data_IF_766350354654
#
_entry.id   IF_766350354654
#
_cell.length_a   1.000
_cell.length_b   1.000
_cell.length_c   1.000
_cell.angle_alpha   90.00
_cell.angle_beta   90.00
_cell.angle_gamma   90.00
#
_symmetry.space_group_name_H-M   'P 1'
#
loop_
_entity.id
_entity.type
_entity.pdbx_description
1 polymer ?
#
# COMPACT_ATOMS: atom_id res chain seq x y z
N UNK A 1 100.52 -68.51 -126.89
CA UNK A 1 101.65 -67.17 -126.83
C UNK A 1 101.07 -66.51 -125.77
N UNK A 2 101.77 -65.99 -125.32
CA UNK A 2 102.20 -64.94 -124.37
C UNK A 2 101.20 -63.51 -124.03
N UNK A 3 101.35 -63.44 -122.69
CA UNK A 3 101.11 -62.09 -122.40
C UNK A 3 100.26 -61.03 -121.66
N UNK A 4 100.62 -61.33 -120.33
CA UNK A 4 100.45 -59.60 -119.73
C UNK A 4 99.98 -59.08 -119.13
N UNK A 5 99.86 -58.60 -118.09
CA UNK A 5 98.97 -57.66 -117.04
C UNK A 5 98.35 -56.05 -117.21
N UNK A 6 97.31 -55.61 -116.18
CA UNK A 6 97.60 -54.58 -115.47
C UNK A 6 96.75 -54.52 -114.72
N UNK A 7 96.15 -53.53 -113.42
CA UNK A 7 95.13 -53.53 -112.65
C UNK A 7 94.83 -51.94 -112.82
N UNK A 8 94.13 -51.39 -111.73
CA UNK A 8 93.50 -50.33 -110.79
C UNK A 8 92.59 -49.50 -111.77
N UNK A 9 91.32 -49.00 -110.72
CA UNK A 9 91.27 -48.20 -109.39
C UNK A 9 90.27 -47.09 -109.53
N UNK A 10 89.15 -47.16 -108.51
CA UNK A 10 87.94 -46.21 -108.56
C UNK A 10 88.81 -45.18 -108.47
N UNK A 11 87.50 -44.05 -109.18
CA UNK A 11 87.48 -42.44 -109.68
C UNK A 11 87.87 -41.74 -108.05
N UNK A 12 88.59 -41.11 -108.19
CA UNK A 12 89.42 -39.89 -107.41
C UNK A 12 88.45 -38.91 -106.88
N UNK A 13 88.13 -38.80 -105.72
CA UNK A 13 87.45 -37.29 -105.08
C UNK A 13 87.65 -36.22 -106.01
N UNK A 14 88.62 -36.10 -106.55
CA UNK A 14 89.74 -34.54 -107.32
C UNK A 14 88.65 -34.53 -108.65
N UNK A 15 88.36 -36.15 -109.41
CA UNK A 15 87.81 -36.24 -110.44
C UNK A 15 86.11 -35.76 -110.25
N UNK A 16 85.58 -35.99 -109.34
CA UNK A 16 84.36 -35.32 -108.61
C UNK A 16 83.81 -34.22 -108.94
N UNK A 17 85.10 -33.52 -108.15
CA UNK A 17 85.30 -32.17 -107.93
C UNK A 17 85.12 -31.75 -108.83
N UNK A 18 85.94 -31.90 -110.14
CA UNK A 18 86.36 -30.96 -111.45
C UNK A 18 85.08 -31.34 -112.13
N UNK A 19 84.13 -32.65 -112.15
CA UNK A 19 82.93 -32.42 -112.96
C UNK A 19 82.05 -31.35 -112.17
N UNK A 20 81.61 -31.46 -111.10
CA UNK A 20 80.60 -30.34 -110.27
C UNK A 20 80.98 -29.04 -110.42
N UNK A 21 81.80 -28.71 -110.27
CA UNK A 21 82.68 -27.52 -110.98
C UNK A 21 82.23 -26.63 -112.20
N UNK A 22 82.28 -27.45 -113.66
CA UNK A 22 82.06 -27.33 -114.80
C UNK A 22 80.32 -27.73 -115.13
N UNK A 23 79.50 -28.47 -113.83
CA UNK A 23 78.13 -28.53 -113.90
C UNK A 23 77.62 -27.02 -113.75
N UNK A 24 77.90 -26.34 -112.32
CA UNK A 24 77.85 -25.24 -111.64
C UNK A 24 78.14 -23.81 -112.75
N UNK A 25 79.39 -24.06 -113.56
CA UNK A 25 79.88 -23.48 -114.70
C UNK A 25 79.01 -23.38 -115.90
N UNK A 26 78.48 -24.41 -116.50
CA UNK A 26 77.29 -24.56 -117.57
C UNK A 26 76.45 -23.80 -116.88
N UNK A 27 75.73 -23.75 -115.31
CA UNK A 27 74.37 -23.56 -114.80
C UNK A 27 74.59 -22.12 -114.91
N UNK A 28 75.81 -21.64 -114.60
CA UNK A 28 75.86 -19.95 -114.33
C UNK A 28 75.81 -19.36 -115.98
N UNK A 29 76.03 -20.02 -116.86
CA UNK A 29 76.35 -19.48 -118.28
C UNK A 29 74.70 -19.42 -119.20
N UNK A 30 74.06 -20.44 -119.21
CA UNK A 30 72.31 -20.88 -119.44
C UNK A 30 71.58 -20.23 -118.49
N UNK A 31 71.95 -18.78 -118.39
CA UNK A 31 70.80 -17.82 -117.55
C UNK A 31 69.50 -17.79 -118.15
N UNK A 32 69.17 -17.83 -119.35
CA UNK A 32 67.82 -17.22 -120.08
C UNK A 32 66.87 -18.36 -120.89
N UNK A 33 67.10 -19.48 -121.25
CA UNK A 33 66.30 -20.27 -122.06
C UNK A 33 65.86 -21.57 -121.51
N UNK A 34 65.25 -21.64 -120.34
CA UNK A 34 64.55 -23.00 -119.93
C UNK A 34 62.90 -23.15 -119.66
N UNK A 35 62.46 -23.36 -121.24
CA UNK A 35 61.10 -23.54 -120.80
C UNK A 35 60.39 -24.46 -121.85
N UNK A 36 60.97 -25.20 -122.75
CA UNK A 36 60.39 -25.91 -123.32
C UNK A 36 61.04 -27.21 -123.86
N UNK A 37 61.82 -27.70 -123.38
CA UNK A 37 62.83 -29.31 -123.51
C UNK A 37 62.21 -29.95 -122.11
N UNK A 38 61.34 -31.36 -123.02
CA UNK A 38 61.41 -32.72 -122.39
C UNK A 38 62.22 -33.08 -120.69
N UNK A 39 62.17 -33.85 -120.03
CA UNK A 39 63.37 -34.25 -119.32
C UNK A 39 64.17 -35.09 -119.68
N UNK A 40 64.04 -35.79 -120.53
CA UNK A 40 64.61 -37.38 -121.09
C UNK A 40 65.83 -36.13 -121.99
N UNK A 41 65.65 -35.49 -123.26
CA UNK A 41 66.50 -34.39 -123.77
C UNK A 41 67.53 -33.67 -123.35
N UNK A 42 66.90 -33.35 -121.86
CA UNK A 42 67.99 -32.45 -121.16
C UNK A 42 69.03 -33.52 -121.03
N UNK A 43 68.78 -34.66 -120.24
CA UNK A 43 69.99 -35.06 -119.82
C UNK A 43 70.76 -36.03 -120.83
N UNK A 44 70.18 -36.09 -121.82
CA UNK A 44 71.06 -36.49 -123.00
C UNK A 44 72.07 -35.33 -124.04
N UNK A 45 71.19 -34.05 -123.78
CA UNK A 45 72.38 -32.86 -124.42
C UNK A 45 73.57 -32.16 -122.93
N UNK A 46 73.13 -32.75 -121.73
CA UNK A 46 73.84 -32.62 -120.79
C UNK A 46 75.69 -33.55 -121.20
N UNK A 47 75.10 -34.84 -121.49
CA UNK A 47 76.06 -35.71 -121.54
C UNK A 47 76.85 -35.70 -122.47
N UNK A 48 76.41 -35.59 -123.91
CA UNK A 48 76.66 -34.90 -125.29
C UNK A 48 77.92 -33.76 -125.14
N UNK A 49 77.37 -32.51 -124.63
CA UNK A 49 78.38 -32.24 -124.42
C UNK A 49 79.36 -32.06 -122.86
N UNK A 50 79.27 -32.69 -121.93
CA UNK A 50 80.23 -33.47 -121.15
C UNK A 50 81.22 -34.28 -121.75
N UNK A 51 81.16 -34.97 -123.25
CA UNK A 51 81.81 -35.82 -123.65
C UNK A 51 82.43 -34.93 -124.58
N UNK A 52 81.96 -33.79 -124.99
CA UNK A 52 83.31 -32.92 -126.11
C UNK A 52 83.49 -31.94 -125.28
N UNK A 53 84.00 -31.57 -124.17
CA UNK A 53 84.48 -31.09 -123.76
C UNK A 53 85.84 -31.80 -122.58
N UNK A 54 85.51 -32.68 -122.21
CA UNK A 54 86.16 -33.98 -121.67
C UNK A 54 87.33 -34.26 -123.03
N UNK A 55 87.00 -34.42 -123.88
CA UNK A 55 87.94 -34.53 -125.47
C UNK A 55 88.94 -33.75 -125.74
N UNK A 56 88.40 -32.39 -125.35
CA UNK A 56 89.56 -31.59 -125.53
C UNK A 56 90.66 -31.25 -124.64
N UNK A 57 90.73 -31.87 -123.25
CA UNK A 57 91.36 -31.76 -122.29
C UNK A 57 92.12 -33.23 -122.04
N UNK A 58 91.96 -33.61 -122.94
CA UNK A 58 93.10 -34.84 -122.74
C UNK A 58 93.24 -36.14 -122.12
N UNK A 59 92.12 -35.53 -120.87
CA UNK A 59 91.71 -37.05 -120.42
C UNK A 59 90.58 -37.78 -120.83
N UNK A 60 90.58 -38.61 -120.95
CA UNK A 60 89.66 -40.35 -121.09
C UNK A 60 88.54 -40.51 -120.22
N UNK A 61 87.81 -39.73 -119.73
CA UNK A 61 86.90 -40.34 -118.62
C UNK A 61 86.24 -41.06 -118.81
N UNK A 62 85.62 -42.31 -118.29
CA UNK A 62 84.72 -43.56 -118.47
C UNK A 62 83.47 -43.12 -118.74
N UNK A 63 82.74 -43.53 -119.50
CA UNK A 63 81.46 -43.28 -119.19
C UNK A 63 80.32 -43.34 -117.68
N UNK A 64 81.02 -44.59 -117.15
CA UNK A 64 79.90 -44.77 -115.59
C UNK A 64 80.33 -43.86 -114.19
N UNK A 65 81.69 -42.86 -114.17
CA UNK A 65 81.68 -41.66 -113.63
C UNK A 65 80.36 -40.33 -114.00
N UNK A 66 80.34 -40.35 -115.16
CA UNK A 66 79.30 -39.25 -115.74
C UNK A 66 78.08 -39.44 -115.38
N UNK A 67 77.71 -40.64 -115.37
CA UNK A 67 75.93 -41.65 -114.73
C UNK A 67 75.98 -41.30 -113.38
N UNK A 68 76.86 -41.61 -112.68
CA UNK A 68 76.60 -41.70 -111.64
C UNK A 68 76.85 -40.15 -110.53
N UNK A 69 77.26 -39.06 -111.34
CA UNK A 69 77.33 -37.67 -110.45
C UNK A 69 76.04 -37.04 -111.07
N UNK A 70 75.37 -37.58 -112.04
CA UNK A 70 74.01 -36.87 -112.64
C UNK A 70 72.64 -37.18 -111.58
N UNK A 71 73.00 -38.64 -111.20
CA UNK A 71 72.07 -39.06 -110.28
C UNK A 71 71.94 -38.23 -109.06
N UNK A 72 73.17 -38.00 -108.26
CA UNK A 72 73.59 -37.97 -107.07
C UNK A 72 73.17 -36.33 -107.22
N UNK A 73 72.98 -35.42 -107.87
CA UNK A 73 72.78 -34.07 -107.95
C UNK A 73 71.10 -33.81 -108.57
N UNK A 74 70.51 -34.77 -108.60
CA UNK A 74 68.43 -34.68 -108.38
C UNK A 74 67.98 -35.04 -106.91
N UNK A 75 68.88 -35.54 -106.31
CA UNK A 75 68.36 -35.64 -104.98
C UNK A 75 68.25 -34.87 -104.24
N UNK A 76 68.53 -33.89 -104.23
CA UNK A 76 68.58 -33.07 -103.52
C UNK A 76 67.48 -31.66 -103.73
N UNK A 77 66.53 -32.09 -104.59
CA UNK A 77 65.91 -30.48 -104.71
C UNK A 77 64.59 -30.35 -103.71
N UNK A 78 64.35 -30.94 -102.84
CA UNK A 78 63.41 -30.74 -102.22
C UNK A 78 63.45 -30.84 -100.59
N UNK A 79 63.88 -29.90 -100.16
CA UNK A 79 64.54 -29.86 -98.16
C UNK A 79 64.27 -28.07 -97.57
N UNK A 80 63.00 -28.16 -97.09
CA UNK A 80 63.07 -26.72 -96.46
C UNK A 80 63.27 -26.59 -95.17
N UNK A 81 64.37 -26.43 -94.71
CA UNK A 81 64.79 -26.05 -93.05
C UNK A 81 64.41 -24.44 -92.50
N UNK A 82 63.79 -24.54 -91.67
CA UNK A 82 62.70 -23.33 -90.90
C UNK A 82 63.95 -22.49 -90.18
N UNK A 83 63.83 -21.15 -89.97
CA UNK A 83 64.68 -20.46 -89.31
C UNK A 83 65.28 -20.70 -87.59
N UNK A 84 65.89 -20.61 -86.88
CA UNK A 84 66.28 -21.17 -85.04
C UNK A 84 65.35 -20.14 -84.52
N UNK A 85 64.71 -20.21 -83.41
CA UNK A 85 64.16 -19.81 -82.03
C UNK A 85 65.16 -18.43 -81.36
N UNK A 86 64.77 -17.04 -81.25
CA UNK A 86 65.69 -16.02 -80.79
C UNK A 86 65.03 -14.89 -80.26
N UNK A 87 64.85 -13.42 -79.66
CA UNK A 87 64.47 -12.89 -79.11
C UNK A 87 63.91 -11.95 -80.55
N UNK A 88 64.61 -11.59 -81.26
CA UNK A 88 63.70 -11.47 -82.30
C UNK A 88 62.42 -11.73 -83.01
N UNK A 89 61.84 -12.96 -82.68
CA UNK A 89 61.04 -13.32 -82.77
C UNK A 89 59.72 -13.27 -81.73
N UNK A 90 60.47 -13.25 -80.84
CA UNK A 90 59.44 -13.06 -79.18
C UNK A 90 58.71 -10.96 -79.30
N UNK A 91 59.72 -10.45 -80.24
CA UNK A 91 59.70 -9.04 -80.20
C UNK A 91 58.30 -8.67 -81.53
N UNK A 92 58.66 -9.68 -82.13
CA UNK A 92 57.50 -9.55 -83.63
C UNK A 92 56.58 -10.27 -83.31
N UNK A 93 56.39 -11.18 -82.49
CA UNK A 93 55.09 -11.99 -82.10
C UNK A 93 54.25 -10.98 -81.18
N UNK A 94 55.28 -10.26 -80.02
CA UNK A 94 54.29 -9.73 -79.15
C UNK A 94 53.79 -8.47 -79.95
N UNK A 95 54.66 -7.72 -80.77
CA UNK A 95 54.16 -6.84 -81.72
C UNK A 95 52.84 -7.15 -82.66
N UNK A 96 52.83 -8.31 -82.92
CA UNK A 96 51.51 -8.76 -83.98
C UNK A 96 50.51 -9.20 -83.06
N UNK A 97 50.79 -8.99 -81.93
CA UNK A 97 49.76 -9.49 -80.59
C UNK A 97 49.26 -8.63 -79.99
N UNK A 98 49.90 -7.10 -80.29
CA UNK A 98 49.99 -5.81 -79.66
C UNK A 98 48.36 -5.32 -79.47
N UNK A 99 47.75 -5.99 -80.01
CA UNK A 99 45.98 -5.10 -80.01
C UNK A 99 45.18 -6.06 -78.67
N UNK A 100 45.76 -7.15 -78.40
CA UNK A 100 44.96 -8.36 -77.44
C UNK A 100 45.65 -7.71 -75.86
N UNK A 101 46.68 -7.42 -76.00
CA UNK A 101 47.37 -7.17 -74.71
C UNK A 101 46.93 -5.26 -74.52
N UNK A 102 47.12 -4.38 -75.02
CA UNK A 102 46.45 -3.12 -74.48
C UNK A 102 44.91 -3.12 -74.13
N UNK A 103 44.42 -4.02 -74.95
CA UNK A 103 42.78 -4.38 -74.69
C UNK A 103 42.89 -4.90 -73.07
N UNK A 104 43.58 -5.83 -72.39
CA UNK A 104 43.26 -6.69 -71.47
C UNK A 104 43.86 -5.83 -70.21
N UNK A 105 44.81 -4.64 -70.56
CA UNK A 105 45.37 -3.70 -69.62
C UNK A 105 44.78 -2.87 -69.78
N UNK A 106 44.01 -1.79 -70.48
CA UNK A 106 42.61 -0.60 -70.30
C UNK A 106 41.88 -1.41 -69.35
N UNK A 107 41.10 -2.96 -69.39
CA UNK A 107 40.27 -3.34 -68.82
C UNK A 107 40.47 -3.11 -66.75
N UNK A 108 41.50 -3.90 -66.95
CA UNK A 108 42.50 -4.13 -65.16
C UNK A 108 42.26 -2.60 -65.16
N UNK A 109 43.27 -1.58 -65.35
CA UNK A 109 43.04 -0.50 -65.06
C UNK A 109 41.74 0.29 -65.27
N UNK A 110 40.75 0.25 -65.78
CA UNK A 110 39.28 0.67 -65.63
C UNK A 110 38.93 -0.05 -64.49
N UNK A 111 38.77 -1.70 -63.82
CA UNK A 111 38.39 -1.58 -62.99
C UNK A 111 39.13 -1.32 -61.76
N UNK A 112 40.33 -1.54 -61.42
CA UNK A 112 41.19 -0.49 -60.38
C UNK A 112 40.14 0.62 -60.50
N UNK A 113 40.52 1.67 -61.36
CA UNK A 113 39.83 2.79 -60.87
C UNK A 113 38.71 2.85 -60.81
N UNK A 114 37.68 2.14 -60.87
CA UNK A 114 36.11 2.07 -60.58
C UNK A 114 36.11 1.81 -59.12
N UNK A 115 37.24 0.62 -59.06
CA UNK A 115 37.25 0.16 -57.19
C UNK A 115 37.75 1.41 -56.50
N UNK A 116 38.44 1.71 -56.77
CA UNK A 116 39.25 2.82 -55.96
C UNK A 116 38.36 4.19 -55.80
N UNK A 117 37.44 4.27 -56.47
CA UNK A 117 36.31 5.18 -56.66
C UNK A 117 35.35 4.88 -55.91
N UNK A 118 34.77 3.55 -56.07
CA UNK A 118 33.90 3.08 -55.39
C UNK A 118 34.31 2.80 -53.72
N UNK A 119 35.48 2.25 -52.97
CA UNK A 119 36.16 2.49 -51.98
C UNK A 119 36.17 3.63 -51.32
N UNK A 120 36.33 4.69 -51.91
CA UNK A 120 36.87 5.89 -51.33
C UNK A 120 35.40 7.03 -51.38
N UNK A 121 34.12 6.28 -51.76
CA UNK A 121 32.64 6.97 -52.20
C UNK A 121 31.85 6.08 -50.97
N UNK A 122 32.43 4.86 -50.88
CA UNK A 122 31.74 3.84 -49.88
C UNK A 122 31.84 4.24 -48.18
N UNK A 123 33.36 4.62 -48.55
CA UNK A 123 34.69 4.90 -47.21
C UNK A 123 33.65 6.32 -46.89
N UNK A 124 33.71 7.20 -47.71
CA UNK A 124 32.95 8.82 -46.89
C UNK A 124 31.51 8.87 -46.91
N UNK A 125 30.23 8.04 -47.45
CA UNK A 125 29.05 7.51 -46.92
C UNK A 125 28.73 7.11 -45.84
N UNK A 126 29.68 6.20 -45.52
CA UNK A 126 29.45 4.98 -44.43
C UNK A 126 29.94 5.39 -43.39
N UNK A 127 31.62 5.68 -43.31
CA UNK A 127 32.50 6.06 -42.46
C UNK A 127 32.37 7.43 -41.54
N UNK A 128 32.43 8.52 -42.81
CA UNK A 128 32.40 9.81 -42.57
C UNK A 128 31.53 10.29 -41.80
N UNK A 129 30.62 10.47 -42.92
CA UNK A 129 28.99 10.93 -42.91
C UNK A 129 28.26 11.28 -41.37
N UNK A 130 28.38 9.49 -41.09
CA UNK A 130 27.75 8.97 -39.81
C UNK A 130 28.22 9.49 -39.11
N UNK A 131 29.30 9.39 -38.94
CA UNK A 131 30.48 10.39 -37.60
C UNK A 131 30.24 11.64 -37.61
N UNK A 132 30.07 12.56 -38.69
CA UNK A 132 30.02 13.99 -38.63
C UNK A 132 28.42 14.28 -38.08
N UNK A 133 27.68 13.12 -38.51
CA UNK A 133 26.12 13.27 -38.07
C UNK A 133 26.00 13.01 -36.45
N UNK A 134 26.56 12.14 -35.71
CA UNK A 134 26.56 11.85 -34.81
C UNK A 134 27.36 12.94 -34.11
N UNK A 135 28.88 13.86 -34.19
CA UNK A 135 29.70 14.95 -33.92
C UNK A 135 28.16 15.95 -33.61
N UNK A 136 27.58 16.19 -35.02
CA UNK A 136 26.77 17.56 -35.05
C UNK A 136 25.14 16.85 -34.15
N UNK A 137 25.00 16.28 -33.74
CA UNK A 137 24.01 15.52 -32.51
C UNK A 137 24.15 16.20 -31.31
N UNK A 138 25.63 15.73 -31.65
CA UNK A 138 26.30 15.85 -29.55
C UNK A 138 26.49 17.35 -29.77
N UNK A 139 26.69 18.16 -30.81
CA UNK A 139 27.05 19.59 -30.96
C UNK A 139 25.66 20.03 -30.33
N UNK A 140 24.02 19.61 -31.43
CA UNK A 140 23.14 20.23 -31.42
C UNK A 140 22.32 19.79 -29.83
N UNK A 141 22.69 18.71 -29.06
CA UNK A 141 22.25 18.68 -27.41
C UNK A 141 22.98 19.37 -26.67
N UNK A 142 24.35 19.67 -27.02
CA UNK A 142 25.01 20.37 -25.93
C UNK A 142 24.06 21.81 -26.24
N UNK A 143 24.07 22.19 -27.57
CA UNK A 143 23.52 23.77 -27.61
C UNK A 143 22.13 23.59 -26.63
N UNK A 144 21.27 22.69 -27.07
CA UNK A 144 19.91 22.72 -26.77
C UNK A 144 20.11 22.65 -25.05
N UNK A 145 21.08 21.85 -24.18
CA UNK A 145 21.05 21.48 -22.95
C UNK A 145 21.70 23.35 -22.40
N UNK A 146 22.46 24.19 -23.32
CA UNK A 146 23.22 25.03 -22.80
C UNK A 146 21.89 26.55 -22.97
N UNK A 147 20.75 26.20 -23.71
CA UNK A 147 19.59 27.23 -24.08
C UNK A 147 18.82 26.58 -22.73
N UNK A 148 18.53 25.46 -22.55
CA UNK A 148 18.00 25.02 -21.15
C UNK A 148 18.30 25.42 -20.04
N UNK A 149 19.76 25.31 -19.60
CA UNK A 149 20.40 25.80 -18.98
C UNK A 149 20.47 27.34 -18.34
N UNK A 150 20.49 28.21 -19.50
CA UNK A 150 20.22 29.57 -20.14
C UNK A 150 19.27 29.84 -19.41
N UNK A 151 17.63 29.30 -20.11
CA UNK A 151 16.91 29.27 -19.80
C UNK A 151 16.32 29.12 -18.09
N UNK A 152 16.20 28.28 -17.83
CA UNK A 152 16.66 28.06 -15.78
C UNK A 152 17.09 29.29 -14.93
N UNK A 153 18.41 29.51 -15.12
CA UNK A 153 19.20 30.69 -14.71
C UNK A 153 18.52 31.77 -14.95
N UNK A 154 17.92 32.05 -15.99
CA UNK A 154 17.59 33.51 -15.95
C UNK A 154 15.98 34.16 -16.01
N UNK A 155 15.45 32.89 -15.97
CA UNK A 155 13.67 33.13 -15.89
C UNK A 155 13.46 32.18 -15.03
N UNK A 156 13.45 30.84 -14.66
CA UNK A 156 12.87 30.02 -13.95
C UNK A 156 13.54 30.15 -12.44
N UNK A 157 14.62 30.18 -12.09
CA UNK A 157 14.98 29.88 -11.27
C UNK A 157 14.72 30.87 -10.53
N UNK A 158 15.03 32.48 -10.99
CA UNK A 158 14.80 33.84 -10.03
C UNK A 158 13.44 33.94 -10.14
N UNK A 159 12.60 33.71 -11.19
CA UNK A 159 10.86 33.91 -10.40
C UNK A 159 10.64 32.94 -9.68
N UNK A 160 10.99 31.62 -9.17
CA UNK A 160 10.69 30.11 -8.35
C UNK A 160 11.47 30.90 -7.42
N UNK A 161 12.46 31.03 -6.99
CA UNK A 161 13.62 32.15 -5.91
C UNK A 161 12.75 33.40 -5.38
N UNK A 162 11.91 34.04 -6.19
CA UNK A 162 11.19 35.24 -5.92
C UNK A 162 9.63 34.56 -4.94
N UNK A 163 9.38 33.82 -5.58
CA UNK A 163 7.57 33.50 -5.53
C UNK A 163 8.15 32.53 -3.86
N UNK A 164 9.03 32.04 -4.05
CA UNK A 164 9.37 31.02 -2.73
C UNK A 164 9.67 31.59 -1.14
N UNK A 165 10.30 32.91 -1.90
CA UNK A 165 10.95 34.04 -0.61
C UNK A 165 9.75 34.69 -0.06
N UNK A 166 9.02 35.04 -0.99
CA UNK A 166 7.62 35.43 -0.75
C UNK A 166 6.79 35.23 0.17
N UNK A 167 6.20 34.12 -0.83
CA UNK A 167 5.40 33.03 0.60
C UNK A 167 6.04 32.95 1.82
N UNK A 168 7.05 32.19 1.54
CA UNK A 168 8.08 32.10 3.37
C UNK A 168 8.30 33.03 3.77
N UNK A 169 8.35 34.09 3.67
CA UNK A 169 8.42 35.63 4.25
C UNK A 169 6.98 35.50 4.75
N UNK A 170 5.85 35.76 4.76
CA UNK A 170 4.38 36.36 4.60
C UNK A 170 4.19 35.00 5.93
N UNK A 171 4.72 33.78 5.41
CA UNK A 171 4.29 32.60 6.71
C UNK A 171 4.92 32.98 7.85
N UNK A 172 6.41 33.50 7.56
CA UNK A 172 6.61 33.85 9.03
C UNK A 172 6.40 34.87 9.44
N UNK A 173 6.03 35.85 8.83
CA UNK A 173 5.48 36.93 9.08
C UNK A 173 4.06 37.02 10.16
N UNK A 174 3.16 35.79 10.12
CA UNK A 174 1.53 35.35 10.24
C UNK A 174 2.29 35.18 11.42
N UNK A 175 2.97 34.23 11.93
CA UNK A 175 3.82 33.69 13.06
C UNK A 175 4.96 34.51 13.99
N UNK A 176 5.22 35.64 13.46
CA UNK A 176 6.22 36.40 14.42
C UNK A 176 7.31 35.90 14.69
N UNK A 177 7.76 34.54 13.88
CA UNK A 177 8.96 33.96 14.08
C UNK A 177 10.46 34.78 12.97
N UNK A 178 11.27 35.20 13.78
CA UNK A 178 12.45 36.04 13.81
C UNK A 178 13.82 35.16 13.09
N UNK A 179 13.74 34.12 13.80
CA UNK A 179 14.48 33.22 13.56
C UNK A 179 14.00 32.94 12.04
N UNK A 180 13.20 32.11 11.40
CA UNK A 180 12.62 31.56 10.25
C UNK A 180 12.86 32.53 9.22
N UNK A 181 12.35 34.04 9.58
CA UNK A 181 13.02 35.33 8.64
C UNK A 181 14.56 35.31 8.22
N UNK A 182 15.48 35.09 9.29
CA UNK A 182 16.86 35.44 9.00
C UNK A 182 17.02 33.87 7.87
N UNK A 183 16.71 32.85 8.40
CA UNK A 183 16.95 31.72 7.90
C UNK A 183 16.60 31.63 5.68
N UNK A 184 15.59 32.36 6.05
CA UNK A 184 14.90 32.43 4.72
C UNK A 184 15.76 33.77 3.71
N UNK A 185 16.51 34.58 4.46
CA UNK A 185 17.15 35.56 4.12
C UNK A 185 18.83 34.51 3.62
N UNK A 186 19.21 34.10 4.74
CA UNK A 186 20.23 33.20 3.88
C UNK A 186 20.08 32.28 3.16
N UNK A 187 19.03 31.26 3.10
CA UNK A 187 18.97 30.25 1.78
C UNK A 187 19.08 31.48 0.38
N UNK A 188 17.98 32.12 0.65
CA UNK A 188 17.73 33.49 -0.46
C UNK A 188 19.23 34.06 -1.13
N UNK A 189 19.69 34.08 -0.25
CA UNK A 189 21.60 34.28 -0.38
C UNK A 189 22.49 33.50 -1.18
N UNK A 190 22.41 32.22 -0.42
CA UNK A 190 22.80 31.02 -1.06
C UNK A 190 22.51 30.77 -2.26
N UNK A 191 20.82 31.28 -2.91
CA UNK A 191 20.41 30.84 -3.84
C UNK A 191 20.57 31.45 -4.95
N UNK A 192 20.95 32.99 -4.68
CA UNK A 192 21.36 34.11 -5.69
C UNK A 192 22.53 33.73 -5.72
N UNK A 193 23.87 33.05 -4.96
CA UNK A 193 25.23 33.06 -4.96
C UNK A 193 25.02 31.64 -6.42
N UNK A 194 24.07 30.93 -5.90
CA UNK A 194 24.25 29.65 -6.49
C UNK A 194 23.80 29.81 -8.20
N UNK A 195 22.87 30.32 -8.79
CA UNK A 195 22.22 31.29 -9.62
C UNK A 195 23.64 31.83 -10.04
N UNK A 196 24.38 33.26 -9.75
CA UNK A 196 25.35 33.66 -10.16
C UNK A 196 26.63 32.52 -10.55
N UNK A 197 26.81 31.32 -9.69
CA UNK A 197 27.61 30.27 -10.28
C UNK A 197 27.12 29.22 -11.05
N UNK A 198 26.07 29.69 -11.86
CA UNK A 198 25.30 28.63 -12.70
C UNK A 198 25.49 27.27 -11.82
N UNK A 199 25.05 27.20 -11.15
CA UNK A 199 25.25 25.93 -10.25
C UNK A 199 23.11 25.78 -9.90
N UNK A 200 22.79 25.13 -11.00
CA UNK A 200 21.36 24.95 -11.08
C UNK A 200 20.83 24.02 -9.54
N UNK A 201 21.43 22.71 -9.13
CA UNK A 201 21.06 22.15 -8.26
C UNK A 201 21.51 22.60 -6.71
N UNK A 202 22.48 23.53 -6.66
CA UNK A 202 22.31 24.57 -5.80
C UNK A 202 21.32 25.35 -5.29
N UNK A 203 20.88 25.75 -6.50
CA UNK A 203 19.96 27.20 -6.66
C UNK A 203 17.98 26.64 -6.06
N UNK A 204 17.94 25.48 -7.01
CA UNK A 204 16.86 23.88 -6.49
C UNK A 204 17.18 23.65 -4.95
N UNK A 205 18.33 23.48 -4.53
CA UNK A 205 18.10 22.99 -3.15
C UNK A 205 17.83 24.16 -2.23
N UNK A 206 18.59 25.12 -2.36
CA UNK A 206 18.31 26.40 -1.62
C UNK A 206 16.58 26.82 -1.26
N UNK A 207 16.20 26.79 -2.63
CA UNK A 207 14.75 27.17 -3.09
C UNK A 207 13.56 25.85 -2.24
N UNK A 208 13.87 24.95 -2.22
CA UNK A 208 13.52 23.95 -1.62
C UNK A 208 13.30 23.83 0.10
N UNK A 209 14.51 23.91 0.15
CA UNK A 209 14.92 24.61 2.06
C UNK A 209 14.00 25.92 2.41
N UNK A 210 13.58 26.83 1.15
CA UNK A 210 13.07 27.63 1.86
C UNK A 210 11.38 27.14 1.62
N UNK A 211 10.91 26.82 0.46
CA UNK A 211 9.87 25.85 0.84
C UNK A 211 9.17 25.40 2.12
N UNK A 212 10.32 24.17 2.80
CA UNK A 212 10.33 23.33 4.00
C UNK A 212 9.70 24.52 4.95
N UNK A 213 11.05 25.45 5.41
CA UNK A 213 10.43 26.66 6.50
C UNK A 213 9.05 27.38 6.05
N UNK A 214 8.77 27.46 4.86
CA UNK A 214 7.12 27.63 4.80
C UNK A 214 6.59 26.97 5.29
N UNK A 215 6.23 25.77 4.50
CA UNK A 215 5.36 24.44 5.60
C UNK A 215 5.47 24.19 6.98
N UNK A 216 6.74 24.55 7.67
CA UNK A 216 6.75 24.52 9.26
C UNK A 216 6.04 25.53 9.44
N UNK A 217 6.31 27.27 9.34
CA UNK A 217 5.47 28.12 9.56
C UNK A 217 3.86 28.42 9.16
N UNK A 218 3.76 27.03 8.41
CA UNK A 218 2.27 26.90 8.17
C UNK A 218 1.52 25.99 9.22
N UNK A 219 2.17 24.95 9.71
CA UNK A 219 1.95 24.17 10.50
C UNK A 219 2.08 25.22 12.25
N UNK A 220 2.85 25.98 11.83
CA UNK A 220 3.01 26.96 13.99
C UNK A 220 1.71 27.73 13.35
N UNK A 221 1.36 28.14 12.40
CA UNK A 221 -0.13 29.43 12.29
C UNK A 221 -0.60 28.56 12.47
N UNK A 222 -1.09 27.40 11.73
CA UNK A 222 -2.49 26.25 12.20
C UNK A 222 -2.68 26.26 13.97
N UNK A 223 -0.89 25.77 14.80
CA UNK A 223 -1.44 25.87 15.90
C UNK A 223 -1.72 26.78 16.59
N UNK A 224 -1.25 28.00 16.39
CA UNK A 224 -1.29 29.08 17.04
C UNK A 224 -3.18 29.34 16.57
N UNK A 225 -3.80 29.42 15.82
CA UNK A 225 -4.99 29.60 15.31
C UNK A 225 -5.81 28.52 16.47
N UNK A 226 -5.42 27.23 16.02
CA UNK A 226 -6.77 26.21 17.04
C UNK A 226 -6.29 26.75 18.79
N UNK A 227 -4.99 26.87 19.32
CA UNK A 227 -5.06 27.28 20.68
C UNK A 227 -6.03 28.71 20.64
N UNK A 228 -6.16 29.91 19.82
CA UNK A 228 -6.75 31.04 20.04
C UNK A 228 -8.10 30.98 19.74
N UNK A 229 -8.54 29.97 18.79
CA UNK A 229 -10.08 29.42 18.65
C UNK A 229 -10.62 28.71 20.20
N UNK A 230 -9.73 27.78 21.02
CA UNK A 230 -9.85 27.05 22.54
C UNK A 230 -10.06 28.48 23.31
N UNK A 231 -9.31 29.51 23.54
CA UNK A 231 -9.24 30.59 23.87
C UNK A 231 -10.21 31.47 24.21
N UNK A 232 -10.65 31.54 22.54
CA UNK A 232 -12.11 32.75 22.01
C UNK A 232 -13.39 32.17 22.59
N UNK A 233 -13.35 30.38 23.01
CA UNK A 233 -14.71 29.83 23.67
C UNK A 233 -14.65 29.86 25.13
N UNK A 234 -13.52 29.60 26.00
CA UNK A 234 -13.18 29.20 27.33
C UNK A 234 -14.07 30.28 27.90
N UNK A 235 -14.10 31.84 27.74
CA UNK A 235 -14.70 32.89 28.67
C UNK A 235 -16.30 32.26 28.67
N UNK A 236 -16.81 32.02 27.83
CA UNK A 236 -18.39 31.24 27.49
C UNK A 236 -18.84 30.31 28.30
N UNK A 237 -18.06 29.07 28.48
CA UNK A 237 -17.68 28.11 29.33
C UNK A 237 -17.64 28.31 30.66
N UNK A 238 -16.68 28.78 31.07
CA UNK A 238 -16.30 29.26 32.24
C UNK A 238 -17.24 30.00 32.95
N UNK A 239 -18.37 31.00 31.97
CA UNK A 239 -18.79 31.53 32.75
C UNK A 239 -20.24 30.51 32.91
N UNK A 240 -20.66 29.90 31.57
CA UNK A 240 -21.94 29.49 32.36
C UNK A 240 -21.35 27.89 33.12
N UNK A 241 -20.54 27.63 32.94
CA UNK A 241 -19.96 26.80 34.32
C UNK A 241 -20.15 26.81 35.63
N UNK A 242 -19.83 28.30 35.90
CA UNK A 242 -19.92 29.47 37.15
C UNK A 242 -20.89 29.83 37.78
N UNK A 243 -22.44 30.28 36.56
CA UNK A 243 -23.43 30.56 36.63
C UNK A 243 -24.32 29.32 37.55
N UNK A 244 -23.71 28.34 36.50
CA UNK A 244 -25.11 27.16 36.55
C UNK A 244 -24.65 26.76 38.30
N UNK A 245 -23.04 26.33 37.96
CA UNK A 245 -23.05 25.67 39.69
C UNK A 245 -22.83 27.06 40.88
N UNK A 246 -22.60 27.75 40.39
CA UNK A 246 -22.98 28.79 42.34
C UNK A 246 -24.32 28.80 42.14
N UNK A 247 -25.47 28.86 41.49
CA UNK A 247 -26.45 28.90 41.50
C UNK A 247 -27.18 27.44 41.85
N UNK A 248 -26.75 26.52 41.79
CA UNK A 248 -27.19 25.08 42.14
C UNK A 248 -26.62 25.13 44.14
N UNK A 249 -25.22 25.81 44.32
CA UNK A 249 -24.62 26.03 45.90
C UNK A 249 -25.44 26.69 46.44
N UNK A 250 -25.63 27.56 46.02
CA UNK A 250 -26.98 28.76 46.33
C UNK A 250 -28.42 27.71 46.95
N UNK A 251 -28.98 27.38 45.82
CA UNK A 251 -29.70 26.68 46.38
C UNK A 251 -30.21 25.57 47.41
N UNK A 252 -28.99 24.58 47.01
CA UNK A 252 -28.36 23.47 48.35
C UNK A 252 -28.02 24.20 49.51
N UNK A 253 -28.14 25.65 49.81
CA UNK A 253 -27.48 26.29 51.17
C UNK A 253 -25.91 25.79 50.90
N UNK A 254 -25.05 25.46 50.19
CA UNK A 254 -23.87 25.31 50.59
C UNK A 254 -23.16 26.94 50.60
N UNK A 255 -22.66 27.37 51.19
CA UNK A 255 -21.42 27.81 51.40
C UNK A 255 -20.14 28.39 51.04
N UNK A 256 -19.34 26.83 51.56
CA UNK A 256 -18.16 26.34 50.79
C UNK A 256 -18.36 26.22 49.74
N UNK A 257 -19.12 25.46 48.75
CA UNK A 257 -19.13 25.06 47.64
C UNK A 257 -19.43 26.38 46.39
N UNK A 258 -19.97 27.72 47.43
CA UNK A 258 -20.23 28.82 46.72
C UNK A 258 -18.69 29.64 46.73
N UNK A 259 -17.96 28.99 47.85
CA UNK A 259 -16.98 29.72 47.76
C UNK A 259 -15.71 29.01 46.93
N UNK A 260 -15.63 27.87 46.85
CA UNK A 260 -14.76 27.06 45.91
C UNK A 260 -14.75 27.96 44.36
N UNK A 261 -16.21 27.55 43.97
CA UNK A 261 -16.90 28.16 43.04
C UNK A 261 -16.25 29.37 42.22
N UNK A 262 -16.33 30.08 43.16
CA UNK A 262 -15.67 31.94 43.15
C UNK A 262 -14.21 31.44 43.06
N UNK A 263 -13.72 30.90 44.23
CA UNK A 263 -12.19 30.86 43.58
C UNK A 263 -11.55 29.99 42.53
N UNK A 264 -12.33 28.78 42.14
CA UNK A 264 -12.15 28.28 40.81
C UNK A 264 -12.62 29.38 39.66
N UNK A 265 -13.47 29.74 39.36
CA UNK A 265 -13.45 31.02 38.82
C UNK A 265 -12.63 31.56 38.42
N UNK A 266 -11.94 32.56 39.71
CA UNK A 266 -10.89 33.75 39.71
C UNK A 266 -9.39 32.74 38.99
N UNK A 267 -9.35 31.52 39.51
CA UNK A 267 -8.44 30.40 38.50
C UNK A 267 -8.16 30.68 37.33
N UNK A 268 -9.57 30.37 36.94
CA UNK A 268 -10.05 29.92 35.23
C UNK A 268 -9.67 31.65 34.77
N UNK A 269 -10.44 32.38 35.11
CA UNK A 269 -10.33 34.11 34.44
C UNK A 269 -8.50 34.07 34.16
N UNK A 270 -7.81 33.78 35.27
CA UNK A 270 -6.53 33.80 35.39
C UNK A 270 -5.76 33.40 34.52
N UNK A 271 -6.45 31.77 34.07
CA UNK A 271 -5.24 31.26 33.39
C UNK A 271 -6.01 31.58 31.79
N UNK A 272 -7.53 32.02 31.44
CA UNK A 272 -7.95 32.84 30.40
C UNK A 272 -6.60 34.34 29.98
N UNK A 273 -6.27 34.80 30.54
CA UNK A 273 -5.86 36.03 31.06
C UNK A 273 -4.13 35.93 30.53
N UNK A 274 -3.20 34.64 31.24
CA UNK A 274 -2.21 34.21 30.73
C UNK A 274 -2.31 33.08 29.65
N UNK A 275 -3.48 33.46 28.66
CA UNK A 275 -3.30 32.24 27.56
C UNK A 275 -2.75 30.73 27.85
N UNK A 276 -3.06 30.18 28.69
CA UNK A 276 -3.32 28.78 29.47
C UNK A 276 -4.66 28.33 29.48
N UNK A 277 -4.62 27.29 28.00
CA UNK A 277 -5.74 26.69 27.89
C UNK A 277 -5.94 25.45 28.53
N UNK A 278 -4.59 24.79 29.41
CA UNK A 278 -5.34 23.64 30.00
C UNK A 278 -5.50 24.33 31.78
N UNK A 279 -4.73 25.19 31.78
CA UNK A 279 -5.75 25.77 33.36
C UNK A 279 -6.53 26.28 33.40
N UNK A 280 -7.42 26.90 32.13
CA UNK A 280 -8.83 27.58 32.47
C UNK A 280 -9.54 26.24 31.92
N UNK A 281 -9.18 24.97 30.97
CA UNK A 281 -9.72 23.72 31.10
C UNK A 281 -9.74 22.87 32.57
N UNK A 282 -8.49 23.20 33.24
CA UNK A 282 -8.86 22.44 34.79
C UNK A 282 -9.65 23.49 35.76
N UNK A 283 -10.17 24.87 35.49
CA UNK A 283 -11.08 25.50 36.21
C UNK A 283 -12.77 24.90 35.61
N UNK A 284 -12.61 25.15 34.76
CA UNK A 284 -14.02 25.06 34.14
C UNK A 284 -14.16 23.21 34.59
N UNK A 285 -13.53 22.29 34.54
CA UNK A 285 -13.67 21.06 34.79
C UNK A 285 -13.95 20.78 36.30
N UNK A 286 -12.83 21.37 37.06
CA UNK A 286 -12.95 21.55 38.30
C UNK A 286 -14.73 21.71 38.81
N UNK A 287 -15.03 22.94 38.68
CA UNK A 287 -16.50 23.98 39.04
C UNK A 287 -17.44 22.59 38.15
N UNK A 288 -17.35 21.84 37.19
CA UNK A 288 -18.13 20.81 36.68
C UNK A 288 -17.97 19.99 37.81
N UNK A 289 -17.10 19.41 38.37
CA UNK A 289 -16.74 18.00 39.50
C UNK A 289 -18.03 18.34 40.43
N UNK A 290 -18.00 20.13 41.39
CA UNK A 290 -18.14 20.50 42.49
C UNK A 290 -19.79 21.04 41.99
N UNK A 291 -20.22 21.04 40.83
CA UNK A 291 -21.76 21.20 40.01
C UNK A 291 -22.37 19.80 40.05
N UNK A 292 -21.85 18.55 40.08
CA UNK A 292 -22.62 17.21 39.76
C UNK A 292 -22.75 17.17 41.59
N UNK A 293 -21.61 16.96 41.88
CA UNK A 293 -21.91 17.11 43.63
C UNK A 293 -22.98 17.44 44.20
N UNK A 294 -23.43 18.68 43.91
CA UNK A 294 -23.84 19.66 44.62
C UNK A 294 -25.64 19.35 43.81
N UNK A 295 -26.18 19.21 42.39
CA UNK A 295 -26.96 18.06 42.08
C UNK A 295 -27.55 16.58 42.77
N UNK A 296 -26.20 16.01 43.00
CA UNK A 296 -26.44 14.96 44.29
C UNK A 296 -27.14 15.28 45.43
N UNK A 297 -26.98 16.43 45.80
CA UNK A 297 -27.41 17.15 47.50
C UNK A 297 -28.73 17.83 47.26
N UNK A 298 -28.85 18.62 45.45
CA UNK A 298 -30.07 18.86 45.82
C UNK A 298 -31.47 17.67 45.73
N UNK A 299 -31.06 16.79 44.82
CA UNK A 299 -31.76 15.36 44.91
C UNK A 299 -32.15 14.49 46.15
N UNK A 300 -31.31 14.63 46.94
CA UNK A 300 -31.20 13.95 48.43
C UNK A 300 -32.01 15.25 48.76
N UNK A 301 -32.35 16.38 48.85
CA UNK A 301 -32.85 17.43 50.16
C UNK A 301 -33.85 17.26 49.12
N UNK A 302 -34.38 17.18 47.91
CA UNK A 302 -35.67 16.87 47.32
C UNK A 302 -36.72 15.55 48.22
N UNK A 303 -35.99 14.40 48.33
CA UNK A 303 -36.24 13.48 49.16
C UNK A 303 -36.74 13.49 50.51
N UNK A 304 -35.48 13.92 51.07
CA UNK A 304 -35.86 14.11 52.40
C UNK A 304 -37.16 15.84 52.50
N UNK A 305 -37.30 16.48 51.75
CA UNK A 305 -38.55 17.44 51.55
C UNK A 305 -39.58 16.49 51.77
N UNK A 306 -39.67 15.45 50.90
CA UNK A 306 -40.60 15.01 50.32
C UNK A 306 -41.53 13.40 51.66
N UNK A 307 -40.59 13.12 51.88
CA UNK A 307 -40.37 12.33 53.05
C UNK A 307 -40.82 12.83 54.46
N UNK A 308 -40.60 14.11 54.57
CA UNK A 308 -40.78 14.90 55.80
C UNK A 308 -42.51 15.58 55.49
N UNK A 309 -42.70 15.92 53.98
CA UNK A 309 -44.30 16.14 54.08
C UNK A 309 -45.05 15.13 54.02
N UNK A 310 -44.66 13.54 54.13
CA UNK A 310 -45.05 12.36 54.35
C UNK A 310 -45.50 12.31 55.53
N UNK A 311 -44.44 11.98 56.41
CA UNK A 311 -44.47 11.83 57.31
C UNK A 311 -45.25 12.87 58.14
N UNK A 312 -45.20 13.95 58.15
CA UNK A 312 -46.68 15.47 58.49
C UNK A 312 -48.03 14.62 58.21
N UNK A 313 -48.19 14.40 57.04
CA UNK A 313 -49.74 13.97 56.50
C UNK A 313 -49.79 12.45 57.27
N UNK A 314 -49.00 11.76 57.45
CA UNK A 314 -49.37 10.73 57.79
C UNK A 314 -49.68 10.41 59.46
N UNK A 315 -48.96 11.31 60.57
CA UNK A 315 -48.95 11.91 61.61
C UNK A 315 -50.23 12.99 61.78
N UNK A 316 -50.68 13.50 60.77
CA UNK A 316 -52.05 14.07 61.15
C UNK A 316 -53.23 13.19 60.99
N UNK A 317 -52.27 12.28 59.99
CA UNK A 317 -54.21 11.62 59.16
C UNK A 317 -54.16 10.49 60.15
N UNK A 318 -53.37 10.21 61.15
CA UNK A 318 -53.42 9.02 62.54
C UNK A 318 -53.73 9.53 63.42
N UNK A 319 -53.55 11.00 63.82
CA UNK A 319 -53.88 11.76 65.19
C UNK A 319 -55.38 12.17 64.70
N UNK A 320 -55.65 12.37 63.37
CA UNK A 320 -57.30 12.58 62.74
C UNK A 320 -57.83 10.93 63.62
N UNK A 321 -57.74 9.96 62.79
CA UNK A 321 -58.13 8.37 63.10
C UNK A 321 -58.33 8.21 64.78
N UNK A 322 -57.07 8.44 65.36
CA UNK A 322 -57.45 8.53 66.78
C UNK A 322 -58.28 9.48 67.53
N UNK A 323 -58.33 10.87 67.52
CA UNK A 323 -59.73 11.52 67.93
C UNK A 323 -60.97 11.90 67.17
N UNK A 324 -61.23 10.72 66.10
CA UNK A 324 -62.66 10.75 65.77
C UNK A 324 -62.94 9.27 66.93
N UNK A 325 -62.01 9.02 67.97
CA UNK A 325 -62.50 7.69 68.67
C UNK A 325 -62.40 6.41 68.20
N UNK A 326 -61.56 6.33 67.50
CA UNK A 326 -60.80 4.90 66.40
C UNK A 326 -60.00 4.34 67.57
N UNK A 327 -59.92 3.35 68.53
CA UNK A 327 -58.46 2.99 68.82
C UNK A 327 -57.28 2.33 68.01
N UNK A 328 -56.11 2.82 68.84
CA UNK A 328 -55.09 2.01 68.41
C UNK A 328 -54.39 1.85 69.33
N UNK A 329 -53.75 0.56 69.27
CA UNK A 329 -52.81 -0.09 70.23
C UNK A 329 -51.11 0.25 70.38
N UNK A 330 -50.56 0.01 71.74
CA UNK A 330 -49.07 0.59 71.45
C UNK A 330 -48.26 -0.37 70.40
N UNK A 331 -48.73 -1.66 69.91
CA UNK A 331 -47.83 -2.00 69.00
C UNK A 331 -47.77 -1.80 68.13
N UNK A 332 -49.44 -1.26 67.49
CA UNK A 332 -49.69 -0.83 66.18
C UNK A 332 -49.01 0.43 66.19
N UNK A 333 -49.14 1.50 67.09
CA UNK A 333 -48.45 2.68 67.04
C UNK A 333 -46.77 2.53 66.64
N UNK A 334 -46.17 1.89 67.62
CA UNK A 334 -44.76 1.39 67.18
C UNK A 334 -44.32 0.98 65.97
N UNK A 335 -45.09 0.18 65.45
CA UNK A 335 -44.66 -0.28 64.15
C UNK A 335 -44.73 0.42 62.91
N UNK A 336 -46.27 1.73 62.90
CA UNK A 336 -46.28 2.54 61.91
C UNK A 336 -45.38 3.77 61.92
N UNK A 337 -44.57 4.01 63.27
CA UNK A 337 -43.72 4.93 63.60
C UNK A 337 -42.45 4.24 63.17
N UNK A 338 -42.29 3.36 63.11
CA UNK A 338 -41.15 2.75 62.76
C UNK A 338 -40.75 2.60 61.14
N UNK A 339 -42.14 2.26 60.16
CA UNK A 339 -42.18 2.28 58.91
C UNK A 339 -42.21 3.78 58.45
N UNK A 340 -42.79 4.86 58.89
CA UNK A 340 -42.46 5.86 58.88
C UNK A 340 -40.59 6.45 58.90
N UNK A 341 -39.80 6.21 59.99
CA UNK A 341 -38.82 6.29 60.19
C UNK A 341 -37.89 5.53 58.81
N UNK A 342 -38.19 4.45 58.25
CA UNK A 342 -37.74 3.85 57.10
C UNK A 342 -37.70 4.59 55.84
N UNK A 343 -38.71 5.69 56.02
CA UNK A 343 -39.19 6.28 55.03
C UNK A 343 -38.01 7.40 55.12
N UNK A 344 -38.01 8.06 55.99
CA UNK A 344 -36.95 9.36 56.05
C UNK A 344 -35.11 8.45 56.08
N UNK A 345 -35.16 7.54 56.29
CA UNK A 345 -33.58 7.15 56.53
C UNK A 345 -33.43 6.34 54.90
N UNK A 346 -34.20 6.05 54.64
CA UNK A 346 -34.15 5.71 53.09
C UNK A 346 -33.96 7.13 52.14
N UNK A 347 -34.74 8.51 52.57
CA UNK A 347 -34.53 9.61 51.78
C UNK A 347 -32.97 10.17 52.14
N UNK A 348 -32.72 9.76 53.16
CA UNK A 348 -31.13 10.64 53.69
C UNK A 348 -30.30 9.79 53.17
N UNK A 349 -30.24 8.78 53.00
CA UNK A 349 -29.51 7.80 52.39
C UNK A 349 -29.80 8.42 50.69
N UNK A 350 -30.46 9.14 50.20
CA UNK A 350 -31.15 9.39 48.43
C UNK A 350 -31.39 7.96 47.83
N UNK A 351 -31.87 7.16 48.44
CA UNK A 351 -32.41 5.99 48.09
C UNK A 351 -33.93 6.55 47.51
N UNK A 352 -34.36 7.10 46.47
CA UNK A 352 -36.08 7.43 46.35
C UNK A 352 -36.24 5.81 45.89
N UNK A 353 -36.43 4.94 45.46
CA UNK A 353 -36.50 3.50 45.29
C UNK A 353 -37.53 2.58 46.88
N UNK A 354 -36.05 2.94 47.65
CA UNK A 354 -36.61 2.41 49.16
C UNK A 354 -37.07 3.23 49.46
N UNK A 355 -37.31 4.89 49.71
CA UNK A 355 -38.23 5.40 49.87
C UNK A 355 -39.60 4.93 49.62
N UNK A 356 -39.90 4.85 47.88
CA UNK A 356 -41.27 4.73 47.51
C UNK A 356 -41.72 3.26 47.89
N UNK A 357 -40.80 2.13 48.45
CA UNK A 357 -41.16 1.09 48.81
C UNK A 357 -41.61 1.26 49.88
N UNK A 358 -41.05 1.70 50.91
CA UNK A 358 -41.24 2.03 52.35
C UNK A 358 -42.78 3.11 52.43
N UNK A 359 -42.71 3.79 51.99
CA UNK A 359 -43.88 4.59 51.38
C UNK A 359 -45.21 3.71 50.98
N UNK A 360 -44.79 2.81 50.36
CA UNK A 360 -45.98 2.22 50.25
C UNK A 360 -46.10 0.78 50.91
N UNK A 361 -45.06 0.30 51.94
CA UNK A 361 -45.23 -0.22 52.89
C UNK A 361 -46.37 0.31 54.20
N UNK A 362 -46.02 1.50 54.68
CA UNK A 362 -46.84 2.14 55.25
C UNK A 362 -48.52 2.01 54.70
N UNK A 363 -48.78 2.32 53.69
CA UNK A 363 -49.83 2.69 53.45
C UNK A 363 -50.68 0.98 53.50
N UNK A 364 -49.67 0.31 53.09
CA UNK A 364 -50.64 -0.94 53.12
C UNK A 364 -50.68 -0.97 54.83
N UNK A 365 -49.78 -1.28 55.82
CA UNK A 365 -49.70 -1.06 56.89
C UNK A 365 -50.99 -0.32 57.58
N UNK A 366 -51.00 0.68 57.53
CA UNK A 366 -52.39 1.60 58.02
C UNK A 366 -53.59 1.57 57.28
N UNK A 367 -53.62 0.72 56.59
CA UNK A 367 -55.21 -0.21 55.68
C UNK A 367 -55.20 -1.38 56.98
N UNK A 368 -54.35 -2.29 57.07
CA UNK A 368 -54.35 -3.76 57.74
C UNK A 368 -54.86 -3.02 58.89
N UNK A 369 -54.41 -2.04 60.01
CA UNK A 369 -54.47 -1.55 60.94
C UNK A 369 -56.20 -0.63 61.28
N UNK A 370 -56.02 -0.29 60.84
CA UNK A 370 -57.54 0.53 60.23
C UNK A 370 -58.55 -0.08 60.30
N UNK A 371 -58.15 -1.61 59.71
CA UNK A 371 -59.55 -2.12 59.42
C UNK A 371 -59.75 -3.28 60.28
N UNK A 372 -60.40 -4.12 60.27
CA UNK A 372 -61.15 -4.95 61.19
C UNK A 372 -60.40 -6.44 60.15
N UNK A 373 -59.72 -7.42 60.35
CA UNK A 373 -58.79 -8.87 59.59
C UNK A 373 -59.52 -9.74 59.92
N UNK A 374 -60.19 -10.53 59.16
CA UNK A 374 -60.32 -12.20 59.60
C UNK A 374 -59.46 -13.17 58.68
N UNK A 375 -59.24 -13.92 60.01
CA UNK A 375 -58.15 -14.45 59.65
C UNK A 375 -59.02 -15.95 59.44
N UNK A 376 -58.45 -16.57 58.75
CA UNK A 376 -58.82 -17.61 58.18
C UNK A 376 -58.20 -18.90 58.00
N UNK A 377 -58.33 -20.20 58.23
CA UNK A 377 -57.13 -21.12 57.42
C UNK A 377 -57.52 -21.22 56.11
N UNK A 378 -56.26 -21.33 55.02
CA UNK A 378 -56.29 -21.36 53.71
C UNK A 378 -57.23 -22.64 53.43
N UNK A 379 -58.54 -21.91 52.31
CA UNK A 379 -58.91 -23.41 51.77
C UNK A 379 -59.24 -23.05 50.23
N UNK A 380 -57.81 -23.05 49.45
CA UNK A 380 -57.25 -22.61 48.26
C UNK A 380 -56.45 -23.79 47.53
N UNK A 381 -57.23 -23.94 46.05
CA UNK A 381 -56.46 -25.11 45.94
C UNK A 381 -55.20 -24.49 45.25
N UNK A 382 -54.14 -26.13 45.61
CA UNK A 382 -52.85 -25.67 45.31
C UNK A 382 -51.88 -25.17 46.72
N UNK A 383 -52.74 -24.25 47.67
CA UNK A 383 -51.67 -24.21 48.73
C UNK A 383 -52.15 -25.24 50.51
N UNK A 384 -51.15 -25.53 50.85
CA UNK A 384 -51.39 -26.31 51.91
C UNK A 384 -51.83 -25.67 53.19
N UNK A 385 -53.03 -26.19 53.63
CA UNK A 385 -53.75 -25.61 55.01
C UNK A 385 -52.71 -26.10 56.47
N UNK A 386 -51.95 -27.12 56.05
CA UNK A 386 -50.81 -27.28 57.18
C UNK A 386 -49.84 -27.64 57.42
N UNK A 387 -48.95 -27.70 58.08
CA UNK A 387 -47.58 -27.88 57.69
C UNK A 387 -46.98 -28.69 59.02
N UNK A 388 -46.44 -29.77 59.06
CA UNK A 388 -45.95 -30.44 60.44
C UNK A 388 -44.23 -30.37 60.11
N UNK A 389 -43.52 -29.87 61.23
CA UNK A 389 -42.22 -29.62 61.14
C UNK A 389 -41.42 -30.50 62.31
N UNK A 390 -40.47 -30.88 62.09
CA UNK A 390 -39.72 -32.06 63.01
C UNK A 390 -40.49 -32.93 63.58
N UNK A 391 -42.33 -33.38 63.29
CA UNK A 391 -42.72 -34.43 63.98
C UNK A 391 -43.26 -33.61 65.37
N UNK A 392 -43.03 -32.51 65.86
CA UNK A 392 -42.94 -31.65 67.25
C UNK A 392 -43.56 -30.39 66.83
N UNK A 393 -43.59 -29.72 65.88
CA UNK A 393 -44.33 -28.44 65.55
C UNK A 393 -45.17 -28.49 64.36
N UNK A 394 -46.65 -28.02 64.35
CA UNK A 394 -47.44 -28.12 63.95
C UNK A 394 -47.91 -26.54 63.61
N UNK A 395 -48.15 -26.33 62.30
CA UNK A 395 -48.49 -25.04 61.93
C UNK A 395 -49.90 -25.02 61.05
N UNK A 396 -51.29 -24.17 61.05
CA UNK A 396 -51.60 -23.95 60.01
C UNK A 396 -51.61 -22.71 59.28
N UNK A 397 -51.64 -22.76 57.86
CA UNK A 397 -51.57 -21.84 57.03
C UNK A 397 -52.84 -20.86 56.91
N UNK A 398 -53.08 -19.65 57.24
CA UNK A 398 -53.94 -18.73 57.22
C UNK A 398 -53.48 -17.74 56.21
N UNK A 399 -54.66 -17.11 56.00
CA UNK A 399 -54.79 -15.91 55.66
C UNK A 399 -55.58 -14.70 55.89
N UNK A 400 -55.25 -13.46 55.93
CA UNK A 400 -56.01 -12.37 56.22
C UNK A 400 -57.08 -11.48 55.13
N UNK A 401 -58.40 -11.56 55.46
CA UNK A 401 -59.07 -10.72 54.65
C UNK A 401 -59.73 -9.70 55.08
N UNK A 402 -59.73 -8.53 54.45
CA UNK A 402 -60.00 -7.13 55.15
C UNK A 402 -60.96 -6.86 53.93
N UNK A 403 -62.39 -6.42 54.66
CA UNK A 403 -63.28 -6.33 53.94
C UNK A 403 -64.00 -7.44 52.57
N UNK A 404 -63.45 -8.75 53.48
CA UNK A 404 -63.61 -10.03 52.49
C UNK A 404 -62.59 -10.20 51.66
N UNK A 405 -61.98 -9.15 51.27
CA UNK A 405 -60.72 -9.71 50.09
C UNK A 405 -59.34 -9.70 50.81
N UNK A 406 -58.52 -11.07 50.35
CA UNK A 406 -57.35 -10.97 50.83
C UNK A 406 -56.20 -10.00 50.55
N UNK A 407 -55.52 -10.07 51.66
CA UNK A 407 -54.51 -8.86 51.87
C UNK A 407 -53.14 -9.39 52.38
N UNK A 408 -52.29 -9.38 51.52
CA UNK A 408 -50.92 -9.39 52.69
C UNK A 408 -50.27 -9.09 53.22
N UNK A 409 -50.00 -9.53 54.21
CA UNK A 409 -49.15 -8.96 55.73
C UNK A 409 -48.10 -9.56 55.89
N UNK A 410 -47.71 -8.30 56.80
CA UNK A 410 -45.82 -8.47 56.99
C UNK A 410 -46.11 -9.46 58.45
N UNK A 411 -45.33 -10.45 58.14
CA UNK A 411 -45.16 -11.17 58.91
C UNK A 411 -43.81 -11.77 59.32
N UNK A 412 -43.36 -11.49 60.48
CA UNK A 412 -41.87 -12.20 60.73
C UNK A 412 -42.38 -13.99 61.72
N UNK A 413 -41.47 -13.73 60.63
CA UNK A 413 -40.72 -15.38 60.90
C UNK A 413 -39.93 -15.43 62.37
N UNK A 414 -40.17 -16.75 62.59
CA UNK A 414 -39.91 -17.03 63.95
C UNK A 414 -38.32 -17.88 64.36
N UNK A 415 -38.61 -18.33 63.39
CA UNK A 415 -37.15 -19.54 63.00
C UNK A 415 -36.16 -19.07 62.29
N UNK A 416 -35.79 -17.60 61.47
CA UNK A 416 -34.77 -16.95 61.15
C UNK A 416 -34.83 -15.74 61.57
N UNK A 417 -36.25 -15.15 62.06
CA UNK A 417 -35.86 -13.39 62.56
C UNK A 417 -36.20 -12.73 61.51
N UNK A 418 -36.49 -13.24 60.14
CA UNK A 418 -36.77 -12.65 59.03
C UNK A 418 -38.07 -12.13 58.45
N UNK A 419 -38.75 -10.88 58.50
CA UNK A 419 -40.20 -10.19 58.17
C UNK A 419 -40.56 -9.86 57.11
N UNK A 420 -41.39 -10.77 56.56
CA UNK A 420 -41.84 -10.49 54.94
C UNK A 420 -43.39 -9.87 54.83
N UNK A 421 -43.82 -9.58 53.93
CA UNK A 421 -44.68 -9.48 53.49
C UNK A 421 -45.41 -10.42 52.68
N UNK A 422 -46.04 -11.23 53.35
CA UNK A 422 -47.17 -12.76 52.70
C UNK A 422 -48.69 -12.63 52.48
N UNK A 423 -49.01 -13.21 51.16
CA UNK A 423 -50.53 -13.55 50.97
C UNK A 423 -50.78 -14.78 52.03
N UNK A 424 -49.92 -15.31 52.43
CA UNK A 424 -50.40 -16.52 53.57
C UNK A 424 -48.93 -16.68 54.50
N UNK A 425 -49.30 -17.43 56.07
CA UNK A 425 -48.25 -17.53 56.85
C UNK A 425 -48.91 -18.67 58.02
N UNK A 426 -47.66 -19.79 58.47
CA UNK A 426 -48.21 -20.58 58.92
C UNK A 426 -48.37 -19.81 60.89
N UNK A 427 -49.23 -20.33 61.38
CA UNK A 427 -49.55 -20.26 62.85
C UNK A 427 -49.22 -21.07 64.06
N UNK A 428 -48.40 -21.10 64.81
CA UNK A 428 -48.00 -22.48 65.45
C UNK A 428 -49.78 -22.80 65.94
N UNK A 429 -49.85 -24.30 66.01
CA UNK A 429 -50.80 -24.51 67.04
C UNK A 429 -50.74 -25.92 68.00
N UNK A 430 -51.62 -26.06 68.77
CA UNK A 430 -51.24 -27.77 69.59
C UNK A 430 -51.60 -28.46 68.30
N UNK A 431 -50.73 -29.80 68.73
CA UNK A 431 -51.40 -31.12 68.14
C UNK A 431 -52.53 -31.45 67.62
N UNK A 432 -53.55 -31.27 69.04
CA UNK A 432 -54.93 -31.12 68.93
C UNK A 432 -55.74 -30.54 67.45
N UNK A 433 -55.35 -29.15 68.10
CA UNK A 433 -55.89 -28.39 66.81
C UNK A 433 -55.95 -28.74 65.28
N UNK A 434 -54.36 -28.75 65.16
CA UNK A 434 -53.97 -29.31 63.59
C UNK A 434 -54.41 -30.57 63.46
N UNK A 435 -54.79 -31.49 64.26
CA UNK A 435 -55.60 -32.91 63.74
C UNK A 435 -57.01 -33.03 63.48
N UNK A 436 -57.68 -31.87 64.19
CA UNK A 436 -59.43 -31.38 64.09
C UNK A 436 -59.45 -31.21 62.59
N UNK A 437 -58.30 -29.93 62.27
CA UNK A 437 -58.63 -29.35 60.71
C UNK A 437 -58.25 -30.38 60.04
N UNK A 438 -57.12 -31.08 60.38
CA UNK A 438 -56.58 -32.08 59.07
C UNK A 438 -57.97 -33.28 58.95
N UNK A 439 -58.51 -33.63 59.71
CA UNK A 439 -59.71 -35.06 59.47
C UNK A 439 -60.62 -33.94 59.28
N UNK A 440 -61.35 -32.96 59.44
CA UNK A 440 -62.10 -32.21 58.37
C UNK A 440 -61.85 -31.95 56.90
N UNK A 441 -60.43 -31.32 56.80
CA UNK A 441 -59.99 -31.45 55.62
C UNK A 441 -60.19 -33.06 54.38
N UNK A 442 -59.40 -34.27 55.41
CA UNK A 442 -59.43 -35.55 54.98
C UNK A 442 -60.71 -36.17 54.69
N UNK A 443 -62.10 -35.51 54.98
CA UNK A 443 -63.59 -35.83 54.57
C UNK A 443 -63.65 -35.85 52.84
N UNK A 444 -63.40 -34.51 52.89
CA UNK A 444 -64.19 -33.74 51.83
C UNK A 444 -63.23 -32.98 50.78
N UNK A 445 -61.88 -33.51 51.15
CA UNK A 445 -60.97 -31.90 50.90
C UNK A 445 -60.88 -30.49 50.76
N UNK A 446 -62.35 -30.24 51.68
CA UNK A 446 -62.59 -28.85 52.11
C UNK A 446 -62.39 -28.78 53.73
N UNK A 447 -62.37 -27.48 53.74
CA UNK A 447 -62.48 -27.12 55.14
C UNK A 447 -63.47 -25.91 55.47
N UNK A 448 -64.71 -26.95 56.31
CA UNK A 448 -66.18 -26.27 56.86
C UNK A 448 -65.74 -25.27 57.65
N UNK A 449 -65.00 -25.61 58.62
CA UNK A 449 -64.58 -24.34 59.71
C UNK A 449 -63.19 -23.60 59.32
N UNK A 450 -63.55 -22.99 58.46
CA UNK A 450 -61.70 -22.23 58.15
C UNK A 450 -61.80 -21.03 59.04
N UNK A 451 -62.65 -20.99 59.90
CA UNK A 451 -61.93 -19.24 60.94
C UNK A 451 -61.13 -19.39 61.78
N UNK A 452 -60.19 -19.06 61.58
CA UNK A 452 -58.70 -18.89 62.40
C UNK A 452 -58.28 -17.85 63.87
N UNK A 453 -59.37 -16.80 63.29
CA UNK A 453 -59.31 -15.76 64.60
C UNK A 453 -59.60 -14.57 63.60
N UNK A 454 -59.20 -13.25 64.18
CA UNK A 454 -59.75 -11.96 63.92
C UNK A 454 -58.99 -10.60 64.79
N UNK A 455 -58.30 -10.15 63.50
CA UNK A 455 -57.51 -9.05 64.22
C UNK A 455 -58.66 -7.59 64.32
N UNK A 456 -58.71 -7.13 65.32
CA UNK A 456 -59.44 -6.20 66.02
C UNK A 456 -58.92 -4.79 64.68
N UNK A 457 -59.51 -3.89 65.00
CA UNK A 457 -59.60 -2.36 64.17
C UNK A 457 -58.83 -1.81 65.21
N UNK A 458 -57.33 -1.19 64.81
CA UNK A 458 -56.77 -0.78 65.89
C UNK A 458 -55.56 -1.14 66.08
N UNK A 459 -55.54 -3.07 66.07
CA UNK A 459 -54.65 -3.54 66.90
C UNK A 459 -53.65 -4.15 65.53
N UNK A 460 -52.32 -4.77 65.69
CA UNK A 460 -52.30 -6.02 64.70
C UNK A 460 -51.81 -7.18 65.59
N UNK A 461 -52.26 -7.23 66.91
CA UNK A 461 -52.68 -8.40 67.23
C UNK A 461 -54.13 -9.40 66.97
N UNK A 462 -53.73 -10.48 66.54
CA UNK A 462 -55.20 -11.43 66.42
C UNK A 462 -55.78 -12.02 67.35
N UNK A 463 -56.99 -11.66 67.69
CA UNK A 463 -57.62 -12.64 68.35
C UNK A 463 -57.91 -14.03 67.83
N UNK A 464 -57.18 -15.57 67.97
CA UNK A 464 -57.39 -16.66 67.93
C UNK A 464 -58.53 -16.87 68.22
N UNK A 465 -59.09 -18.18 67.48
CA UNK A 465 -60.16 -19.08 67.70
C UNK A 465 -59.48 -20.11 67.89
N UNK A 466 -58.82 -20.14 67.07
CA UNK A 466 -57.33 -22.04 67.47
C UNK A 466 -56.98 -21.73 68.88
N UNK A 467 -56.43 -23.29 69.07
CA UNK A 467 -55.44 -23.02 70.10
C UNK A 467 -54.29 -23.09 70.03
N UNK A 468 -53.54 -21.58 69.49
CA UNK A 468 -52.33 -20.98 69.05
C UNK A 468 -51.43 -21.23 69.94
N UNK A 469 -49.88 -21.46 69.88
CA UNK A 469 -49.16 -21.30 71.07
C UNK A 469 -47.53 -20.00 70.49
N UNK A 470 -48.00 -19.17 71.22
CA UNK A 470 -46.98 -18.09 71.42
C UNK A 470 -46.71 -17.23 70.49
N UNK A 471 -47.64 -17.09 69.54
CA UNK A 471 -48.06 -16.44 68.49
C UNK A 471 -47.00 -16.49 67.40
N UNK A 472 -46.07 -17.95 67.40
CA UNK A 472 -45.41 -17.99 66.63
C UNK A 472 -45.27 -18.45 65.19
N UNK A 473 -44.82 -17.53 64.56
CA UNK A 473 -45.44 -17.90 62.83
C UNK A 473 -43.96 -18.04 61.68
N UNK A 474 -44.70 -18.75 60.79
CA UNK A 474 -43.62 -19.00 59.97
C UNK A 474 -43.47 -18.60 58.32
N UNK A 475 -43.12 -18.11 57.51
CA UNK A 475 -43.71 -17.93 55.89
C UNK A 475 -43.30 -18.32 54.97
N UNK A 476 -42.29 -19.70 54.97
CA UNK A 476 -42.09 -20.58 54.02
C UNK A 476 -41.90 -22.16 55.21
N UNK A 477 -42.07 -22.93 54.37
CA UNK A 477 -42.53 -24.72 54.68
C UNK A 477 -41.89 -25.91 53.33
#
# INVERSE_FOLDING_TARGET
MAASSASGASPSFGDMLGVSNIIDDIRASDRVVDFELGAGERRKALIQRLKEQKAKEGVVVKDDVIEAAVEQYEERRFTFTPMKSGANRLAATAYVRRGRYLRNTAIAAAVLVVGTVAYNVGYDQFVIKPREAAIAREAAAKEAAARELETALTVRLPAELKAAVSSATVAADRVADVQAKADIDSRNTEALAAITARNVAGAETAIRQIGTIETSMRWKEQRVQQVAAKLAIQPSQLQAAYTSAKALAVAVSDNLAVTDIESRNTEGLGAIAAKNVEGAQQAIAAIGVIESHLRQVQAQKQLTGEAANFVADADASLSRYVNSGNPIDDVARTTLTRRLSLITEAAEDGDGQQMRQAMTSYKNLVTYVQNEAKIRIVNRRGVRAGVERDGTRWYLVVEALVGGKPVPVEVGNKEDGIAETVPYWGIRVSKRQYTKVLDDYSDDKIIDDDRAGTKPKGSLDVNWTLDAIDNQTITHW
#
